data_IF_043942210914
#
_entry.id   IF_043942210914
#
_cell.length_a   1.000
_cell.length_b   1.000
_cell.length_c   1.000
_cell.angle_alpha   90.00
_cell.angle_beta   90.00
_cell.angle_gamma   90.00
#
_symmetry.space_group_name_H-M   'P 1'
#
loop_
_entity.id
_entity.type
_entity.pdbx_description
1 polymer ?
#
# COMPACT_ATOMS: atom_id res chain seq x y z
N UNK A 1 15.94 24.83 15.90
CA UNK A 1 14.57 24.62 15.51
C UNK A 1 14.20 23.40 14.67
N UNK A 2 13.75 22.50 15.07
CA UNK A 2 13.10 21.35 13.99
C UNK A 2 13.14 22.33 12.78
N UNK A 3 13.66 22.12 11.37
CA UNK A 3 13.46 23.17 9.99
C UNK A 3 12.58 22.42 9.58
N UNK A 4 11.48 23.52 9.01
CA UNK A 4 10.30 22.62 8.41
C UNK A 4 10.67 21.62 6.84
N UNK A 5 12.17 21.56 6.79
CA UNK A 5 12.94 20.69 5.76
C UNK A 5 14.09 20.29 6.38
N UNK A 6 13.77 18.59 6.22
CA UNK A 6 15.01 17.84 7.11
C UNK A 6 15.21 16.68 6.03
N UNK A 7 16.20 16.18 6.03
CA UNK A 7 16.85 14.87 5.78
C UNK A 7 17.67 13.80 6.40
N UNK A 8 16.87 12.65 6.81
CA UNK A 8 16.87 12.23 7.89
C UNK A 8 17.99 10.17 7.28
N UNK A 9 19.10 10.04 7.60
CA UNK A 9 19.57 8.83 6.91
C UNK A 9 18.71 7.47 7.83
N UNK A 10 18.28 6.89 7.10
CA UNK A 10 17.83 5.57 7.16
C UNK A 10 18.58 3.66 7.82
N UNK A 11 19.30 4.40 6.98
CA UNK A 11 20.88 3.64 7.23
C UNK A 11 20.84 2.01 6.99
N UNK A 12 19.50 1.83 6.20
CA UNK A 12 19.52 0.20 5.34
C UNK A 12 21.14 -0.25 4.41
N UNK A 13 21.57 0.94 3.84
CA UNK A 13 22.17 0.52 3.02
C UNK A 13 21.46 0.47 1.44
N UNK A 14 20.42 0.20 1.03
CA UNK A 14 19.39 -0.01 -0.10
C UNK A 14 18.19 0.61 0.15
N UNK A 15 17.44 1.00 -0.91
CA UNK A 15 16.19 1.49 -1.05
C UNK A 15 14.85 0.62 0.00
N UNK A 16 14.36 1.44 0.81
CA UNK A 16 13.54 0.13 1.15
C UNK A 16 12.53 0.04 0.77
N UNK A 17 11.78 -1.18 0.78
CA UNK A 17 10.51 -1.84 0.43
C UNK A 17 9.44 -1.10 0.57
N UNK A 18 9.03 -0.51 1.90
CA UNK A 18 7.90 -0.02 2.28
C UNK A 18 8.27 0.70 3.62
N UNK A 19 7.83 1.63 3.57
CA UNK A 19 8.08 3.24 4.55
C UNK A 19 7.07 3.78 5.12
N UNK A 20 7.04 4.02 6.36
CA UNK A 20 5.64 4.84 7.17
C UNK A 20 6.77 5.91 7.82
N UNK A 21 6.13 7.10 7.96
CA UNK A 21 6.34 8.56 8.31
C UNK A 21 5.04 9.14 8.74
N UNK A 22 5.32 8.84 10.22
CA UNK A 22 3.74 9.09 11.66
C UNK A 22 4.57 10.01 12.19
N UNK A 23 3.69 11.32 12.20
CA UNK A 23 3.14 12.59 12.89
C UNK A 23 2.56 12.16 14.32
N UNK A 24 3.32 11.99 15.85
CA UNK A 24 2.73 11.92 16.59
C UNK A 24 2.28 13.61 17.02
N UNK A 25 1.03 13.83 17.06
CA UNK A 25 0.45 15.39 17.32
C UNK A 25 0.12 14.87 18.84
N UNK A 26 0.60 16.61 19.60
CA UNK A 26 0.36 16.58 21.04
C UNK A 26 -0.85 16.23 22.11
N UNK A 27 -1.58 15.68 21.41
CA UNK A 27 -3.25 15.38 21.58
C UNK A 27 -2.93 13.85 22.02
N UNK A 28 -2.18 13.27 21.50
CA UNK A 28 -1.64 11.71 21.42
C UNK A 28 -2.09 10.92 19.95
N UNK A 29 -2.92 11.53 19.12
CA UNK A 29 -3.49 11.22 17.55
C UNK A 29 -2.18 10.92 17.09
N UNK A 30 -2.35 10.00 15.82
CA UNK A 30 -1.45 9.72 14.70
C UNK A 30 -1.55 10.31 13.71
N UNK A 31 -0.69 10.91 12.53
CA UNK A 31 -0.95 11.15 11.36
C UNK A 31 -0.11 10.97 10.44
N UNK A 32 -0.77 10.34 8.93
CA UNK A 32 0.41 9.72 8.37
C UNK A 32 0.66 10.99 7.84
N UNK A 33 2.28 11.00 7.29
CA UNK A 33 2.77 11.89 6.64
C UNK A 33 2.34 11.41 5.22
N UNK A 34 1.76 12.39 4.36
CA UNK A 34 1.21 11.68 2.50
C UNK A 34 -0.20 11.41 2.43
N UNK A 35 -0.55 11.10 3.80
CA UNK A 35 -2.41 10.52 3.63
C UNK A 35 -3.23 11.47 3.28
N UNK A 36 -3.33 12.63 3.40
CA UNK A 36 -4.23 13.97 2.66
C UNK A 36 -3.68 15.74 2.76
N UNK A 37 -2.71 15.57 1.69
CA UNK A 37 -1.99 16.83 1.49
C UNK A 37 -3.15 17.56 0.81
N UNK A 38 -4.41 17.96 1.48
CA UNK A 38 -5.41 19.17 1.16
C UNK A 38 -4.70 20.51 1.41
N UNK A 39 -4.01 21.06 0.61
CA UNK A 39 -4.06 22.64 0.39
C UNK A 39 -2.81 23.35 0.08
N UNK A 40 -2.83 23.70 -1.41
CA UNK A 40 -2.00 24.93 -1.85
C UNK A 40 -0.74 24.83 -1.70
N UNK A 41 -0.18 24.95 -3.20
CA UNK A 41 1.52 25.39 -3.42
C UNK A 41 1.55 26.73 -2.72
N UNK A 42 0.63 27.75 -2.79
CA UNK A 42 1.06 28.65 -2.94
C UNK A 42 -0.02 29.44 -1.75
N UNK A 43 0.58 30.90 -1.32
CA UNK A 43 0.22 31.36 -0.12
C UNK A 43 -0.06 32.82 -0.29
N UNK A 44 -1.50 32.91 -1.62
CA UNK A 44 -1.63 34.33 -2.33
C UNK A 44 -2.36 34.76 -1.14
N UNK A 45 -3.08 36.26 -1.41
CA UNK A 45 -3.46 37.17 -0.39
C UNK A 45 -4.98 36.96 0.16
N UNK A 46 -5.23 35.26 0.07
CA UNK A 46 -5.96 34.18 0.40
C UNK A 46 -5.60 33.55 1.95
N UNK A 47 -6.82 33.40 3.18
CA UNK A 47 -6.51 33.14 4.15
C UNK A 47 -6.76 31.47 3.69
N UNK A 48 -6.05 31.19 2.92
CA UNK A 48 -6.08 28.93 3.10
C UNK A 48 -4.80 28.96 3.61
N UNK A 49 -4.59 28.27 4.78
CA UNK A 49 -4.14 27.58 5.67
C UNK A 49 -3.49 26.26 4.69
N UNK A 50 -2.37 26.28 4.51
CA UNK A 50 -1.46 24.23 4.11
C UNK A 50 -1.59 23.29 5.56
N UNK A 51 -1.40 22.61 5.27
CA UNK A 51 -1.51 20.81 5.78
C UNK A 51 -1.07 20.06 5.22
N UNK A 52 -0.21 19.63 6.46
CA UNK A 52 0.62 18.21 6.12
C UNK A 52 1.69 18.03 5.86
N UNK A 53 2.35 16.99 5.49
CA UNK A 53 3.95 16.64 5.53
C UNK A 53 4.12 16.01 4.49
N UNK A 54 5.24 16.32 3.72
CA UNK A 54 5.61 15.44 2.29
C UNK A 54 6.64 14.80 2.62
N UNK A 55 7.08 13.30 2.26
CA UNK A 55 7.81 12.86 2.27
C UNK A 55 8.35 12.38 1.15
N UNK A 56 9.61 12.08 1.01
CA UNK A 56 10.09 11.40 0.11
C UNK A 56 11.52 10.36 0.17
N UNK A 57 11.85 9.46 -0.43
CA UNK A 57 12.69 8.07 -0.01
C UNK A 57 13.64 7.86 -1.02
N UNK A 58 14.71 7.89 -0.35
CA UNK A 58 16.06 7.55 -1.64
C UNK A 58 16.48 6.27 -0.95
N UNK A 59 17.95 6.05 -1.30
CA UNK A 59 18.69 4.26 -1.10
C UNK A 59 19.18 4.55 0.12
N UNK A 60 19.25 5.90 0.52
CA UNK A 60 20.16 6.41 1.95
C UNK A 60 19.59 7.04 3.15
N UNK A 61 18.40 7.80 2.54
CA UNK A 61 17.75 8.86 3.34
C UNK A 61 16.22 8.92 3.19
N UNK A 62 15.55 9.50 4.25
CA UNK A 62 13.87 9.98 4.41
C UNK A 62 14.13 11.50 4.44
N UNK A 63 13.92 11.79 3.35
CA UNK A 63 13.67 13.27 3.37
C UNK A 63 12.08 13.66 3.53
N UNK A 64 12.16 14.98 4.39
CA UNK A 64 10.61 15.30 5.09
C UNK A 64 10.75 16.82 4.85
N UNK A 65 9.25 17.49 4.24
CA UNK A 65 8.98 18.67 3.80
C UNK A 65 7.50 18.65 4.60
N UNK A 66 7.59 19.71 5.62
CA UNK A 66 6.41 19.97 6.64
C UNK A 66 5.89 21.52 5.88
N UNK A 67 4.71 22.22 5.73
CA UNK A 67 4.29 23.07 5.03
C UNK A 67 4.98 24.23 6.06
N UNK A 68 5.06 25.52 5.61
CA UNK A 68 5.77 26.42 6.47
C UNK A 68 5.60 27.77 6.51
N UNK A 69 4.50 28.20 6.07
CA UNK A 69 3.96 29.26 5.88
C UNK A 69 3.27 29.81 7.43
N UNK A 70 3.07 31.61 7.66
CA UNK A 70 2.54 31.55 8.97
C UNK A 70 1.14 30.94 9.88
N UNK A 71 0.69 30.54 9.39
CA UNK A 71 -0.89 30.01 9.21
C UNK A 71 -0.99 28.40 8.99
N UNK A 72 0.29 27.71 8.64
CA UNK A 72 0.20 26.35 7.98
C UNK A 72 0.72 25.26 9.65
N UNK A 73 0.36 24.42 8.96
CA UNK A 73 0.05 23.27 10.02
C UNK A 73 1.12 22.02 9.52
N UNK A 74 2.01 20.90 10.25
CA UNK A 74 2.89 20.03 9.92
C UNK A 74 1.13 18.69 9.84
N UNK A 75 0.07 19.12 10.26
CA UNK A 75 -1.07 17.84 10.49
C UNK A 75 -2.23 19.36 10.37
N UNK A 76 -3.35 19.10 9.80
CA UNK A 76 -4.61 19.79 10.26
C UNK A 76 -5.71 18.90 9.80
N UNK A 77 -6.94 19.25 10.57
CA UNK A 77 -8.57 18.61 9.71
C UNK A 77 -9.15 19.78 9.93
N UNK A 78 -9.55 20.56 9.24
CA UNK A 78 -10.55 21.80 9.16
C UNK A 78 -11.45 21.92 7.63
N UNK A 79 -12.47 22.90 7.69
CA UNK A 79 -12.89 23.54 6.47
C UNK A 79 -14.03 22.71 5.45
N UNK A 80 -14.87 21.71 6.51
CA UNK A 80 -15.66 21.04 5.86
C UNK A 80 -15.26 19.07 6.32
N UNK A 81 -14.32 19.23 6.92
CA UNK A 81 -14.22 17.60 8.08
C UNK A 81 -14.38 17.40 8.97
N UNK A 82 -15.63 16.88 8.95
CA UNK A 82 -16.22 17.21 10.72
C UNK A 82 -16.43 18.15 11.51
N UNK A 83 -17.20 17.90 12.95
CA UNK A 83 -17.16 18.82 13.56
C UNK A 83 -16.34 20.21 14.49
N UNK A 84 -15.26 19.12 14.38
CA UNK A 84 -14.22 19.74 15.42
C UNK A 84 -13.09 20.54 14.54
N UNK A 85 -12.57 21.51 14.08
CA UNK A 85 -11.37 21.73 13.69
C UNK A 85 -10.18 21.46 14.50
N UNK A 86 -9.27 20.98 14.18
CA UNK A 86 -8.03 20.24 14.99
C UNK A 86 -6.77 21.12 13.71
N UNK A 87 -5.18 21.63 14.57
CA UNK A 87 -4.26 21.88 13.80
C UNK A 87 -3.52 21.58 14.47
N UNK A 88 -2.49 21.58 14.28
CA UNK A 88 -0.89 21.26 14.93
C UNK A 88 0.66 21.98 14.31
N UNK A 89 1.22 22.85 14.93
CA UNK A 89 2.37 23.84 14.01
C UNK A 89 3.71 22.42 14.07
N UNK A 90 3.58 21.52 15.06
CA UNK A 90 4.55 20.33 15.30
C UNK A 90 3.91 19.20 15.84
N UNK A 91 4.67 18.05 15.46
CA UNK A 91 4.39 16.53 15.55
C UNK A 91 6.10 16.18 16.02
N UNK A 92 6.06 14.78 16.76
CA UNK A 92 7.03 14.16 17.15
C UNK A 92 6.90 13.09 15.51
N UNK A 93 8.34 13.22 14.88
CA UNK A 93 7.92 12.25 13.72
C UNK A 93 8.79 11.48 13.86
N UNK A 94 8.06 9.77 13.43
CA UNK A 94 8.45 8.34 13.77
C UNK A 94 8.84 7.94 12.35
N UNK A 95 10.19 7.68 11.84
CA UNK A 95 10.14 7.19 10.65
C UNK A 95 9.74 5.34 11.02
N UNK A 96 9.56 4.56 9.80
CA UNK A 96 9.85 3.38 9.59
C UNK A 96 10.10 2.29 8.32
N UNK A 97 11.37 1.97 8.26
CA UNK A 97 11.20 1.57 7.42
C UNK A 97 11.32 -0.14 6.81
N UNK A 98 11.50 -1.07 5.96
CA UNK A 98 11.96 -2.29 6.29
C UNK A 98 11.97 -2.47 4.49
N UNK A 99 12.68 -3.80 4.83
CA UNK A 99 13.55 -4.27 3.26
C UNK A 99 12.61 -5.75 3.51
N UNK A 100 11.74 -5.79 2.54
CA UNK A 100 10.85 -7.17 2.70
C UNK A 100 11.12 -8.03 1.99
N UNK A 101 11.00 -9.24 1.86
CA UNK A 101 11.22 -10.93 1.53
C UNK A 101 10.71 -11.00 -0.38
N UNK A 102 11.20 -11.27 -1.22
CA UNK A 102 10.84 -11.97 -2.45
C UNK A 102 9.02 -12.30 -2.20
N UNK A 103 9.07 -12.86 -1.43
CA UNK A 103 7.83 -13.66 -0.82
C UNK A 103 6.63 -12.84 -0.51
N UNK A 104 7.19 -11.73 0.34
CA UNK A 104 6.82 -10.40 0.96
C UNK A 104 6.18 -9.47 -0.36
N UNK A 105 6.86 -9.19 -1.67
CA UNK A 105 7.11 -8.13 -2.88
C UNK A 105 6.59 -9.35 -3.93
N UNK A 106 4.62 -9.36 -3.90
CA UNK A 106 4.56 -10.37 -5.09
C UNK A 106 4.18 -9.72 -6.01
N UNK A 107 4.18 -8.21 -5.99
CA UNK A 107 4.17 -7.72 -8.11
C UNK A 107 4.99 -6.21 -7.38
N UNK A 108 5.76 -6.33 -8.64
CA UNK A 108 6.57 -4.55 -8.66
C UNK A 108 6.72 -4.38 -10.01
N UNK A 109 5.59 -3.98 -10.62
CA UNK A 109 5.87 -3.52 -12.04
C UNK A 109 6.24 -2.05 -12.22
N UNK A 110 7.21 -1.87 -13.47
CA UNK A 110 7.80 -0.69 -13.47
C UNK A 110 7.20 0.05 -14.56
N UNK A 111 6.67 1.28 -14.68
CA UNK A 111 6.40 2.08 -15.90
C UNK A 111 6.96 3.09 -15.85
N UNK A 112 7.76 3.48 -17.51
CA UNK A 112 8.48 4.89 -17.48
C UNK A 112 7.06 5.77 -17.96
N UNK A 113 6.98 6.87 -17.74
CA UNK A 113 5.99 8.24 -17.77
C UNK A 113 6.86 9.60 -17.70
N UNK A 114 6.54 10.22 -18.74
CA UNK A 114 6.80 11.73 -18.73
C UNK A 114 5.51 12.61 -18.97
N UNK A 115 5.45 13.84 -18.53
CA UNK A 115 4.06 14.48 -18.56
C UNK A 115 3.63 14.77 -20.12
N UNK A 116 2.71 15.32 -19.84
CA UNK A 116 1.63 14.75 -21.26
C UNK A 116 1.85 13.75 -22.34
N UNK A 117 2.54 12.45 -21.55
CA UNK A 117 2.90 11.30 -22.60
C UNK A 117 1.89 10.60 -22.79
N UNK A 118 1.67 9.19 -22.97
CA UNK A 118 0.83 7.57 -22.85
C UNK A 118 1.44 6.76 -21.88
N UNK A 119 0.52 6.43 -20.80
CA UNK A 119 0.98 5.56 -19.95
C UNK A 119 -0.44 4.82 -19.74
N UNK A 120 -0.19 3.44 -19.03
CA UNK A 120 -0.88 2.47 -19.03
C UNK A 120 -1.93 2.96 -18.10
N UNK A 121 -3.15 2.94 -18.46
CA UNK A 121 -4.39 3.70 -17.92
C UNK A 121 -4.58 2.48 -16.27
N UNK A 122 -4.58 0.99 -17.04
CA UNK A 122 -4.74 0.09 -16.02
C UNK A 122 -3.70 -0.81 -15.92
N UNK A 123 -2.83 -1.02 -15.48
CA UNK A 123 -1.71 -2.32 -14.93
C UNK A 123 -2.83 -3.47 -14.70
N UNK A 124 -2.65 -4.76 -14.48
CA UNK A 124 -3.02 -5.69 -14.13
C UNK A 124 -2.65 -6.13 -12.87
N UNK A 125 -3.35 -6.73 -11.82
CA UNK A 125 -2.84 -6.96 -10.77
C UNK A 125 -2.62 -8.13 -10.30
N UNK A 126 -1.73 -9.04 -10.10
CA UNK A 126 -1.14 -10.15 -10.25
C UNK A 126 -2.92 -11.18 -9.84
N UNK A 127 -2.99 -12.85 -10.45
CA UNK A 127 -4.19 -13.21 -10.46
C UNK A 127 -4.67 -13.59 -8.95
N UNK A 128 -3.67 -13.98 -8.00
CA UNK A 128 -3.94 -13.67 -6.91
C UNK A 128 -4.06 -13.14 -5.76
N UNK A 129 -4.51 -11.84 -6.23
CA UNK A 129 -4.37 -10.54 -5.68
C UNK A 129 -6.23 -10.46 -4.83
N UNK A 130 -5.82 -10.07 -3.43
CA UNK A 130 -7.10 -10.18 -2.64
C UNK A 130 -6.85 -8.90 -1.39
N UNK A 131 -7.95 -8.16 -1.45
CA UNK A 131 -8.29 -7.14 -0.66
C UNK A 131 -7.65 -6.68 0.68
N UNK A 132 -8.27 -7.79 1.06
CA UNK A 132 -8.21 -8.33 2.41
C UNK A 132 -6.48 -8.74 3.16
N UNK A 133 -6.33 -9.01 2.39
CA UNK A 133 -4.72 -9.59 2.47
C UNK A 133 -3.25 -8.89 1.91
N UNK A 134 -3.63 -8.15 0.79
CA UNK A 134 -2.33 -7.55 0.43
C UNK A 134 -2.79 -5.87 0.08
N UNK A 135 -1.69 -5.33 0.31
CA UNK A 135 -1.20 -3.91 0.04
C UNK A 135 -0.67 -3.35 -1.13
N UNK A 136 -1.57 -2.63 -2.08
CA UNK A 136 -0.87 -1.76 -2.95
C UNK A 136 -0.58 -0.53 -3.17
N UNK A 137 1.06 -0.97 -3.15
CA UNK A 137 1.60 0.71 -3.05
C UNK A 137 2.03 1.15 -4.12
N UNK A 138 1.63 2.32 -4.67
CA UNK A 138 2.43 3.03 -5.74
C UNK A 138 3.39 3.84 -5.79
N UNK A 139 4.34 3.44 -6.13
CA UNK A 139 4.87 4.49 -5.86
C UNK A 139 5.90 5.57 -7.42
N UNK A 140 6.60 6.78 -7.54
CA UNK A 140 6.85 7.38 -8.23
C UNK A 140 8.02 8.03 -8.12
N UNK A 141 8.66 7.90 -8.70
CA UNK A 141 10.45 8.30 -8.94
C UNK A 141 10.77 9.18 -10.10
N UNK A 142 12.30 9.70 -9.17
CA UNK A 142 12.90 10.65 -10.73
C UNK A 142 13.50 9.64 -11.91
N UNK A 143 12.90 9.64 -13.11
CA UNK A 143 13.80 8.34 -13.55
C UNK A 143 15.35 8.89 -14.15
N UNK A 144 15.40 10.58 -13.95
CA UNK A 144 16.47 11.52 -14.53
C UNK A 144 17.82 10.84 -13.95
N UNK A 145 18.02 10.61 -12.39
CA UNK A 145 18.69 10.10 -11.66
C UNK A 145 18.79 8.69 -10.92
N UNK A 146 20.11 8.26 -10.80
CA UNK A 146 20.10 6.77 -10.38
C UNK A 146 19.91 6.43 -9.37
N UNK A 147 19.76 7.05 -8.21
CA UNK A 147 19.31 7.16 -6.72
C UNK A 147 18.24 8.58 -6.98
N UNK A 148 17.29 8.64 -7.51
CA UNK A 148 16.12 9.66 -7.40
C UNK A 148 14.82 9.38 -6.62
N UNK A 149 14.65 10.12 -6.04
CA UNK A 149 13.93 10.63 -5.05
C UNK A 149 12.41 10.10 -5.24
N UNK A 150 11.98 8.93 -4.92
CA UNK A 150 10.84 7.92 -4.55
C UNK A 150 9.75 8.66 -3.90
N UNK A 151 8.39 9.23 -4.40
CA UNK A 151 7.44 9.23 -3.08
C UNK A 151 6.35 8.37 -3.46
N UNK A 152 5.41 8.19 -2.65
CA UNK A 152 4.37 7.27 -2.48
C UNK A 152 3.01 8.10 -3.33
N UNK A 153 2.68 7.29 -4.00
CA UNK A 153 1.33 8.13 -5.23
C UNK A 153 1.09 9.53 -4.76
N UNK A 154 -0.14 9.69 -4.65
CA UNK A 154 -0.36 11.23 -3.68
C UNK A 154 0.05 11.49 -3.14
N UNK A 155 1.78 11.44 -2.89
CA UNK A 155 2.19 11.68 -1.69
C UNK A 155 3.33 12.92 -2.27
N UNK A 156 2.80 13.76 -3.36
CA UNK A 156 4.02 15.23 -3.10
C UNK A 156 2.78 16.34 -3.79
N UNK A 157 2.63 17.51 -3.84
CA UNK A 157 1.77 18.74 -3.67
C UNK A 157 0.68 18.35 -4.67
N UNK A 158 -0.71 18.55 -3.82
CA UNK A 158 -1.60 18.84 -4.58
C UNK A 158 -2.26 19.73 -5.09
N UNK A 159 -2.99 20.20 -6.23
CA UNK A 159 -3.69 21.52 -6.95
C UNK A 159 -5.15 21.69 -5.82
N UNK A 160 -4.94 22.87 -5.79
CA UNK A 160 -6.40 22.93 -5.05
C UNK A 160 -6.95 24.55 -6.25
N UNK A 161 -6.35 25.54 -6.86
CA UNK A 161 -6.91 26.15 -7.64
C UNK A 161 -6.45 26.19 -8.59
N UNK A 162 -7.20 26.55 -9.96
CA UNK A 162 -6.80 26.26 -11.16
C UNK A 162 -5.47 27.09 -11.78
N UNK A 163 -4.97 26.49 -12.21
CA UNK A 163 -3.44 27.01 -12.91
C UNK A 163 -2.35 26.80 -11.91
N UNK A 164 -2.70 26.23 -10.30
CA UNK A 164 -1.57 26.25 -9.40
C UNK A 164 -0.54 24.94 -9.76
N UNK A 165 0.56 24.87 -9.31
CA UNK A 165 1.42 23.83 -9.57
C UNK A 165 0.67 22.79 -9.05
N UNK A 166 0.96 21.77 -9.33
CA UNK A 166 0.83 20.65 -8.70
C UNK A 166 1.42 19.19 -9.03
N UNK A 167 1.42 18.06 -8.24
CA UNK A 167 2.12 17.08 -8.48
C UNK A 167 1.58 15.64 -7.94
N UNK A 168 2.10 14.45 -8.33
CA UNK A 168 1.26 13.44 -7.86
C UNK A 168 1.06 12.54 -8.25
N UNK A 169 1.29 10.71 -8.49
CA UNK A 169 0.12 10.30 -8.88
C UNK A 169 -0.73 9.78 -8.01
N UNK A 170 -1.84 9.90 -8.54
CA UNK A 170 -2.67 9.03 -7.92
C UNK A 170 -3.00 7.72 -8.48
N UNK A 171 -3.89 6.96 -7.77
CA UNK A 171 -4.53 6.00 -7.81
C UNK A 171 -5.45 5.40 -7.60
N UNK A 172 -6.23 4.05 -7.74
CA UNK A 172 -7.33 3.01 -7.24
C UNK A 172 -6.87 1.91 -7.40
N UNK A 173 -7.61 1.03 -7.17
CA UNK A 173 -7.38 -0.42 -7.94
C UNK A 173 -8.88 -1.26 -6.88
N UNK A 174 -9.24 -2.50 -7.67
CA UNK A 174 -10.13 -3.10 -7.31
C UNK A 174 -9.10 -4.75 -7.15
N UNK A 175 -10.15 -5.97 -7.37
CA UNK A 175 -9.37 -7.35 -7.23
C UNK A 175 -8.45 -7.68 -8.56
N UNK A 176 -8.61 -6.87 -9.55
CA UNK A 176 -7.77 -7.22 -10.89
C UNK A 176 -6.80 -6.19 -11.67
N UNK A 177 -7.01 -4.97 -11.31
CA UNK A 177 -6.84 -3.71 -11.99
C UNK A 177 -6.79 -2.43 -11.19
N UNK A 178 -4.90 -2.17 -11.12
CA UNK A 178 -4.85 -0.49 -10.24
C UNK A 178 -5.71 -0.18 -11.67
N UNK A 179 -5.73 1.51 -11.14
CA UNK A 179 -6.19 2.65 -12.48
C UNK A 179 -5.46 3.94 -11.68
N UNK A 180 -4.64 3.85 -12.77
CA UNK A 180 -3.55 4.97 -12.58
C UNK A 180 -3.89 6.69 -13.25
N UNK A 181 -3.45 7.49 -12.38
CA UNK A 181 -4.19 9.05 -13.01
C UNK A 181 -2.76 10.01 -12.33
N UNK A 182 -2.05 10.38 -13.76
CA UNK A 182 -0.94 11.11 -13.34
C UNK A 182 -1.22 12.52 -14.38
N UNK A 183 -0.42 13.40 -13.66
CA UNK A 183 -0.45 14.88 -14.21
C UNK A 183 -0.32 15.24 -15.84
N UNK A 184 -1.00 15.43 -16.60
CA UNK A 184 -1.20 15.99 -18.08
C UNK A 184 -0.87 17.18 -18.36
N UNK A 185 -1.67 18.18 -17.65
CA UNK A 185 -1.39 19.66 -17.49
C UNK A 185 -0.42 20.69 -17.82
N UNK A 186 0.29 21.62 -18.15
CA UNK A 186 1.18 22.25 -18.36
C UNK A 186 1.84 22.44 -16.73
N UNK A 187 0.86 22.39 -15.79
CA UNK A 187 1.12 23.19 -14.19
C UNK A 187 0.95 21.84 -13.66
N UNK A 188 0.76 20.65 -13.25
CA UNK A 188 0.94 19.93 -13.18
C UNK A 188 2.28 18.94 -13.46
N UNK A 189 2.77 18.18 -12.45
CA UNK A 189 4.32 17.49 -12.64
C UNK A 189 4.03 15.90 -11.93
N UNK A 190 4.29 15.04 -12.47
CA UNK A 190 4.77 13.84 -11.32
C UNK A 190 5.24 13.66 -10.45
N UNK A 191 6.59 14.70 -10.12
CA UNK A 191 6.27 15.00 -9.09
C UNK A 191 6.71 16.67 -8.48
N UNK A 192 6.15 16.73 -7.67
CA UNK A 192 6.07 18.30 -7.25
C UNK A 192 6.56 18.52 -5.85
N UNK A 193 7.40 19.04 -5.38
CA UNK A 193 7.45 19.54 -4.26
C UNK A 193 8.27 20.91 -4.34
N UNK A 194 7.42 22.02 -3.82
CA UNK A 194 8.00 23.49 -4.25
C UNK A 194 7.02 24.44 -3.19
N UNK A 195 7.42 25.71 -3.55
CA UNK A 195 6.58 27.09 -3.01
C UNK A 195 6.42 26.94 -1.65
N UNK A 196 5.23 26.25 -0.45
CA UNK A 196 5.25 26.25 0.70
C UNK A 196 6.21 25.17 1.38
N UNK A 197 6.18 24.02 0.54
CA UNK A 197 6.41 22.75 1.07
C UNK A 197 8.08 23.24 1.49
N UNK A 198 8.58 22.77 2.71
CA UNK A 198 10.28 22.77 3.47
C UNK A 198 10.48 24.17 3.46
N UNK A 199 9.87 25.74 3.30
CA UNK A 199 10.13 26.67 3.21
C UNK A 199 10.66 26.89 1.84
N UNK A 200 10.48 25.86 1.01
CA UNK A 200 10.83 26.30 -0.39
C UNK A 200 12.21 25.75 -0.17
N UNK A 201 12.83 24.95 0.31
CA UNK A 201 14.28 24.13 0.39
C UNK A 201 13.71 22.82 -0.42
N UNK A 202 14.74 22.66 -1.28
CA UNK A 202 14.97 21.49 -2.12
C UNK A 202 13.86 21.74 -2.82
N UNK A 203 13.50 22.34 -3.58
CA UNK A 203 12.24 21.94 -4.68
C UNK A 203 12.63 21.43 -5.67
N UNK A 204 11.12 20.84 -5.97
CA UNK A 204 11.54 19.72 -7.17
C UNK A 204 10.07 19.68 -7.82
N UNK A 205 10.55 19.75 -9.33
CA UNK A 205 9.52 19.83 -10.37
C UNK A 205 10.40 18.74 -11.72
N UNK A 206 10.00 17.45 -11.26
CA UNK A 206 9.90 16.52 -12.11
C UNK A 206 8.98 16.12 -13.05
N UNK A 207 9.15 16.43 -14.45
CA UNK A 207 8.52 15.77 -15.69
C UNK A 207 8.85 14.05 -16.30
N UNK A 208 9.58 13.80 -15.90
CA UNK A 208 9.83 12.19 -16.61
C UNK A 208 10.02 11.70 -15.41
N UNK A 209 9.35 10.50 -14.62
CA UNK A 209 9.37 9.74 -13.80
C UNK A 209 9.05 8.09 -14.51
N UNK A 210 9.92 7.34 -13.08
CA UNK A 210 9.35 5.50 -13.54
C UNK A 210 8.41 5.58 -12.17
N UNK A 211 7.15 4.90 -12.60
CA UNK A 211 6.13 4.37 -12.06
C UNK A 211 5.76 3.16 -11.67
N UNK A 212 5.95 2.72 -10.12
CA UNK A 212 5.95 1.26 -9.95
C UNK A 212 5.18 0.96 -9.06
N UNK A 213 4.44 -0.16 -9.46
CA UNK A 213 2.86 -0.59 -8.75
C UNK A 213 3.36 -1.72 -8.42
N UNK A 214 3.48 -1.76 -6.68
CA UNK A 214 3.65 -2.87 -5.87
C UNK A 214 2.59 -3.62 -5.36
N UNK A 215 2.81 -4.70 -5.15
CA UNK A 215 1.91 -5.85 -4.35
C UNK A 215 2.84 -6.29 -3.52
N UNK A 216 2.43 -5.64 -1.48
CA UNK A 216 2.83 -6.65 -0.38
C UNK A 216 2.10 -7.43 0.03
N UNK A 217 2.54 -8.40 -0.21
CA UNK A 217 1.41 -9.59 1.09
C UNK A 217 1.08 -9.17 2.77
N UNK A 218 0.33 -9.55 3.30
CA UNK A 218 0.42 -8.93 4.83
C UNK A 218 0.00 -9.98 5.74
N UNK A 219 0.66 -10.42 6.17
CA UNK A 219 0.61 -11.36 7.10
C UNK A 219 0.78 -12.71 6.49
N UNK A 220 1.11 -14.07 7.38
CA UNK A 220 1.41 -15.23 6.73
C UNK A 220 0.16 -15.24 5.17
N UNK A 221 0.90 -15.15 4.22
CA UNK A 221 -0.92 -15.70 3.79
C UNK A 221 -1.36 -16.90 4.29
N UNK A 222 -3.15 -16.42 4.48
CA UNK A 222 -3.50 -16.82 4.89
C UNK A 222 -3.32 -18.85 4.05
N UNK A 223 -2.57 -19.90 4.91
CA UNK A 223 -2.30 -20.91 4.28
C UNK A 223 -3.72 -21.11 4.20
N UNK A 224 -4.02 -21.55 2.80
CA UNK A 224 -5.78 -22.00 2.83
C UNK A 224 -5.87 -23.13 3.56
N UNK A 225 -5.94 -22.87 4.59
CA UNK A 225 -6.03 -24.22 5.35
C UNK A 225 -7.52 -25.02 5.40
N UNK A 226 -7.50 -25.64 4.97
CA UNK A 226 -8.89 -26.36 4.81
C UNK A 226 -9.66 -27.27 6.19
N UNK A 227 -11.22 -26.12 6.18
CA UNK A 227 -11.62 -26.68 7.31
C UNK A 227 -11.44 -28.18 7.76
N UNK A 228 -11.64 -28.80 8.92
CA UNK A 228 -12.04 -30.29 8.95
C UNK A 228 -12.24 -30.87 7.94
N UNK A 229 -11.98 -32.36 7.55
CA UNK A 229 -12.76 -32.78 6.28
C UNK A 229 -14.18 -33.52 6.51
N UNK A 230 -15.25 -33.51 6.11
CA UNK A 230 -16.18 -33.76 5.95
C UNK A 230 -16.28 -35.10 6.60
N UNK A 231 -17.32 -35.05 7.35
CA UNK A 231 -17.18 -36.57 8.38
C UNK A 231 -18.31 -37.64 7.59
N UNK A 232 -17.86 -39.13 8.03
CA UNK A 232 -18.51 -40.21 7.29
C UNK A 232 -19.14 -40.75 8.26
N UNK A 233 -20.47 -41.96 7.81
CA UNK A 233 -21.19 -42.20 8.65
C UNK A 233 -20.23 -43.39 9.21
N UNK A 234 -20.03 -44.17 10.53
CA UNK A 234 -19.43 -45.58 10.81
C UNK A 234 -17.76 -45.49 10.55
N UNK A 235 -17.34 -44.51 10.18
CA UNK A 235 -15.96 -44.47 10.09
C UNK A 235 -15.13 -43.20 10.50
N UNK A 236 -13.99 -42.85 10.59
CA UNK A 236 -13.19 -42.26 11.11
C UNK A 236 -11.71 -41.36 9.63
N UNK A 237 -11.76 -40.07 10.05
CA UNK A 237 -10.26 -39.95 9.19
C UNK A 237 -8.93 -39.62 10.03
N UNK A 238 -7.75 -40.14 9.20
CA UNK A 238 -6.45 -39.33 9.85
C UNK A 238 -5.95 -38.26 9.08
N UNK A 239 -5.72 -37.11 9.53
CA UNK A 239 -5.47 -36.06 8.57
C UNK A 239 -3.67 -36.27 9.35
N UNK A 240 -3.34 -35.61 7.64
CA UNK A 240 -1.74 -35.47 7.45
C UNK A 240 -1.23 -34.34 6.32
N UNK A 241 -0.94 -33.32 6.67
CA UNK A 241 -1.15 -32.55 6.15
C UNK A 241 -2.65 -32.08 5.29
N UNK A 242 -2.25 -31.47 3.72
CA UNK A 242 -3.78 -31.02 3.19
C UNK A 242 -4.37 -32.46 2.45
N UNK A 243 -3.97 -33.74 3.38
CA UNK A 243 -4.69 -34.83 2.86
C UNK A 243 -4.93 -35.49 4.10
N UNK A 244 -6.39 -36.20 3.86
CA UNK A 244 -7.68 -37.17 4.81
C UNK A 244 -7.52 -38.47 3.86
N UNK A 245 -6.79 -39.50 5.09
CA UNK A 245 -7.14 -40.88 4.98
C UNK A 245 -8.34 -41.69 5.33
N UNK A 246 -9.31 -41.56 4.61
CA UNK A 246 -10.34 -42.63 5.69
C UNK A 246 -10.66 -43.96 5.32
N UNK A 247 -11.16 -44.21 7.02
CA UNK A 247 -11.08 -45.26 7.26
C UNK A 247 -12.65 -46.14 8.06
N UNK A 248 -13.11 -47.18 7.93
CA UNK A 248 -13.94 -48.06 8.54
C UNK A 248 -13.98 -48.76 10.06
N UNK A 249 -15.03 -48.60 10.75
CA UNK A 249 -15.32 -49.26 11.91
C UNK A 249 -15.34 -50.78 11.98
N UNK A 250 -14.52 -51.02 12.98
CA UNK A 250 -15.21 -52.75 12.54
C UNK A 250 -16.53 -52.85 12.45
N UNK A 251 -16.71 -54.23 11.48
CA UNK A 251 -17.81 -54.39 11.13
C UNK A 251 -18.49 -53.78 10.17
N UNK A 252 -18.14 -52.55 9.51
CA UNK A 252 -17.99 -51.99 7.94
C UNK A 252 -17.04 -52.30 7.08
N UNK A 253 -17.30 -52.16 5.84
CA UNK A 253 -16.77 -52.53 4.63
C UNK A 253 -16.40 -50.75 3.85
N UNK A 254 -15.53 -50.52 3.26
CA UNK A 254 -15.50 -49.28 2.38
C UNK A 254 -16.32 -49.62 1.02
N UNK A 255 -16.75 -48.62 0.23
CA UNK A 255 -17.12 -48.48 -0.67
C UNK A 255 -16.63 -48.64 -1.77
N UNK A 256 -15.34 -48.34 -1.57
CA UNK A 256 -14.46 -48.33 -2.92
C UNK A 256 -13.13 -47.88 -2.41
N UNK A 257 -11.85 -48.59 -3.04
CA UNK A 257 -10.60 -48.48 -2.89
C UNK A 257 -10.25 -46.96 -2.65
N UNK A 258 -10.44 -46.08 -3.04
CA UNK A 258 -10.16 -44.07 -3.42
C UNK A 258 -10.66 -44.22 -1.74
N UNK A 259 -9.61 -44.25 -1.18
CA UNK A 259 -9.98 -43.52 0.37
C UNK A 259 -8.84 -42.21 1.08
N UNK A 260 -8.13 -41.81 0.10
CA UNK A 260 -7.61 -40.84 0.62
C UNK A 260 -7.95 -39.27 -0.45
N UNK A 261 -8.24 -38.51 0.16
CA UNK A 261 -8.88 -37.08 -0.61
C UNK A 261 -7.73 -35.56 -0.03
N UNK A 262 -7.28 -34.70 -1.34
CA UNK A 262 -6.77 -33.78 -0.85
C UNK A 262 -7.42 -32.88 -0.96
N UNK A 263 -6.88 -31.76 -0.46
CA UNK A 263 -7.59 -30.33 -0.38
C UNK A 263 -6.96 -29.51 -1.38
N UNK A 264 -7.57 -29.05 -1.73
CA UNK A 264 -7.07 -28.08 -2.97
C UNK A 264 -7.62 -26.37 -2.86
N UNK A 265 -6.51 -25.14 -2.11
CA UNK A 265 -7.19 -24.14 -2.16
C UNK A 265 -8.62 -23.91 -1.49
N UNK A 266 -8.61 -24.41 -0.13
CA UNK A 266 -9.42 -24.60 0.87
C UNK A 266 -10.71 -25.23 0.74
N UNK A 267 -10.61 -25.86 -0.56
CA UNK A 267 -12.07 -26.90 -1.04
C UNK A 267 -11.28 -28.52 -0.97
N UNK A 268 -12.34 -29.83 -0.04
CA UNK A 268 -11.88 -30.91 -0.06
C UNK A 268 -12.41 -31.46 -0.98
N UNK A 269 -11.76 -32.70 -1.55
CA UNK A 269 -12.16 -33.00 -3.08
C UNK A 269 -13.39 -33.77 -2.94
N UNK A 270 -14.25 -33.76 -3.36
CA UNK A 270 -15.67 -34.70 -3.36
C UNK A 270 -15.53 -36.11 -2.70
N UNK A 271 -15.90 -36.20 -1.88
CA UNK A 271 -15.82 -37.18 -0.83
C UNK A 271 -16.57 -38.01 -1.03
N UNK A 272 -16.73 -39.61 -1.90
CA UNK A 272 -17.57 -40.11 -2.26
C UNK A 272 -17.01 -41.52 -1.30
N UNK A 273 -16.10 -41.23 -0.16
CA UNK A 273 -16.11 -42.60 0.41
C UNK A 273 -17.13 -42.93 1.17
N UNK A 274 -17.88 -44.03 1.71
CA UNK A 274 -18.60 -44.48 2.83
C UNK A 274 -18.28 -46.16 3.26
N UNK A 275 -18.89 -46.23 4.21
CA UNK A 275 -18.81 -46.86 5.15
C UNK A 275 -19.85 -48.09 5.27
N UNK A 276 -20.44 -49.11 4.43
CA UNK A 276 -21.41 -50.15 5.12
C UNK A 276 -21.26 -51.25 6.12
N UNK A 277 -22.52 -51.64 6.07
CA UNK A 277 -22.62 -52.47 7.45
C UNK A 277 -22.37 -54.25 6.44
N UNK A 278 -21.72 -55.14 6.81
CA UNK A 278 -21.53 -56.21 6.91
C UNK A 278 -23.25 -57.26 6.31
N UNK A 279 -23.64 -56.96 5.77
CA UNK A 279 -25.28 -57.74 5.63
C UNK A 279 -24.66 -59.19 5.68
N UNK A 280 -24.83 -59.87 7.13
CA UNK A 280 -24.80 -61.68 6.75
C UNK A 280 -25.72 -61.92 6.35
N UNK A 281 -25.13 -62.79 5.40
CA UNK A 281 -25.86 -63.74 4.62
C UNK A 281 -25.96 -65.00 5.31
#
# INVERSE_FOLDING_TARGET
MPSPYIDIPHGLGVYPDFVTVQLTLSSGYVSEAQGTTSTTTDHGPKWVNSCGTIFGTTDTSVTIWAAAGADDFVACFKDGWGSEDISYSSANVVIRAWILTNSEVIQNDIYSYTQGGSFPSQPVLINVFNLDHHIVLVETRDASVAQGRTFYGAGSASEVEAGEPYGGTLYGYNQTHALLWTPAASYGNPIYVDGIWGDGMDPLHIVSVSITVKVIATGAIPILVCLSPPTITNGFYELSNDTASYHCNPGYMPNQIKNIFQCNNSVWENVTFSCEGIQAQ
#
